data_IF_534270092850
#
_entry.id   IF_534270092850
#
_cell.length_a   1.000
_cell.length_b   1.000
_cell.length_c   1.000
_cell.angle_alpha   90.00
_cell.angle_beta   90.00
_cell.angle_gamma   90.00
#
_symmetry.space_group_name_H-M   'P 1'
#
loop_
_entity.id
_entity.type
_entity.pdbx_description
1 polymer ?
#
# COMPACT_ATOMS: atom_id res chain seq x y z
N UNK A 1 -14.74 31.65 -0.28
CA UNK A 1 -14.99 30.70 -1.51
C UNK A 1 -14.01 30.34 -2.41
N UNK A 2 -12.74 31.14 -1.96
CA UNK A 2 -11.29 30.01 -2.66
C UNK A 2 -10.84 28.53 -2.38
N UNK A 3 -11.14 28.46 -1.18
CA UNK A 3 -10.39 27.02 -0.67
C UNK A 3 -11.46 25.91 -1.05
N UNK A 4 -12.72 25.93 -1.08
CA UNK A 4 -13.37 24.71 -1.91
C UNK A 4 -12.95 24.77 -3.53
N UNK A 5 -13.16 25.67 -4.16
CA UNK A 5 -12.50 25.60 -5.30
C UNK A 5 -11.14 25.46 -5.49
N UNK A 6 -10.55 25.49 -4.95
CA UNK A 6 -8.92 24.95 -5.32
C UNK A 6 -8.94 23.54 -4.97
N UNK A 7 -9.89 23.00 -3.69
CA UNK A 7 -10.00 21.36 -3.25
C UNK A 7 -10.40 20.27 -4.78
N UNK A 8 -11.55 21.15 -4.84
CA UNK A 8 -12.76 20.81 -6.20
C UNK A 8 -11.31 20.18 -7.51
N UNK A 9 -10.73 21.61 -7.65
CA UNK A 9 -9.68 21.56 -8.70
C UNK A 9 -7.95 20.63 -8.69
N UNK A 10 -7.87 20.30 -7.78
CA UNK A 10 -6.89 19.11 -7.38
C UNK A 10 -7.39 18.00 -7.10
N UNK A 11 -8.46 17.70 -6.42
CA UNK A 11 -9.36 16.73 -6.91
C UNK A 11 -9.37 16.05 -8.02
N UNK A 12 -9.87 16.77 -9.20
CA UNK A 12 -10.31 16.68 -10.48
C UNK A 12 -9.05 16.75 -11.34
N UNK A 13 -8.00 17.54 -10.72
CA UNK A 13 -6.70 16.90 -11.88
C UNK A 13 -5.87 15.84 -11.35
N UNK A 14 -5.97 14.81 -9.47
CA UNK A 14 -5.85 13.68 -9.46
C UNK A 14 -6.54 12.55 -10.12
N UNK A 15 -7.75 12.66 -10.13
CA UNK A 15 -8.93 11.92 -10.90
C UNK A 15 -8.14 11.93 -12.34
N UNK A 16 -7.99 12.82 -12.92
CA UNK A 16 -8.07 12.82 -14.74
C UNK A 16 -6.82 12.50 -14.43
N UNK A 17 -5.72 12.55 -14.22
CA UNK A 17 -4.75 11.78 -14.08
C UNK A 17 -4.34 10.75 -14.09
N UNK A 18 -5.16 10.09 -12.81
CA UNK A 18 -5.24 8.66 -12.55
C UNK A 18 -6.25 8.12 -13.46
N UNK A 19 -7.05 8.46 -14.56
CA UNK A 19 -7.85 7.86 -15.13
C UNK A 19 -7.10 7.36 -16.92
N UNK A 20 -6.41 8.90 -16.93
CA UNK A 20 -5.32 8.90 -18.49
C UNK A 20 -4.24 7.88 -18.09
N UNK A 21 -3.61 7.51 -16.84
CA UNK A 21 -2.75 6.73 -16.75
C UNK A 21 -3.41 5.33 -16.97
N UNK A 22 -4.36 4.88 -16.34
CA UNK A 22 -5.20 3.91 -16.85
C UNK A 22 -5.21 3.11 -17.72
N UNK A 23 -6.10 4.50 -18.91
CA UNK A 23 -6.52 4.02 -19.78
C UNK A 23 -4.47 4.27 -20.95
N UNK A 24 -3.71 4.10 -20.19
CA UNK A 24 -2.36 4.61 -21.03
C UNK A 24 -1.02 2.95 -21.70
N UNK A 25 -2.00 2.45 -20.32
CA UNK A 25 -1.52 0.52 -20.14
C UNK A 25 -1.94 -0.13 -21.50
N UNK A 26 -1.25 0.41 -22.18
CA UNK A 26 -1.35 -0.16 -24.11
C UNK A 26 -0.16 -1.66 -24.54
N UNK A 27 0.46 -2.13 -23.10
CA UNK A 27 1.81 -2.72 -23.39
C UNK A 27 2.02 -3.47 -21.88
N UNK A 28 1.42 -4.62 -22.20
CA UNK A 28 2.00 -5.61 -21.23
C UNK A 28 3.55 -5.08 -20.43
N UNK A 29 3.75 -5.33 -19.63
CA UNK A 29 5.00 -5.18 -19.09
C UNK A 29 5.50 -6.46 -19.09
N UNK A 30 6.70 -6.52 -19.11
CA UNK A 30 7.79 -7.71 -19.20
C UNK A 30 7.47 -8.39 -17.86
N UNK A 31 6.96 -10.15 -17.87
CA UNK A 31 7.55 -10.24 -16.19
C UNK A 31 8.39 -10.16 -15.77
N UNK A 32 9.72 -9.98 -16.34
CA UNK A 32 10.75 -9.56 -15.26
C UNK A 32 10.89 -8.97 -14.00
N UNK A 33 10.20 -7.24 -15.29
CA UNK A 33 9.68 -6.25 -14.06
C UNK A 33 9.07 -6.78 -13.08
N UNK A 34 7.58 -7.13 -13.27
CA UNK A 34 6.87 -7.42 -12.41
C UNK A 34 6.96 -8.48 -11.36
N UNK A 35 7.83 -9.32 -11.35
CA UNK A 35 8.62 -9.71 -10.83
C UNK A 35 9.40 -8.97 -9.94
N UNK A 36 10.20 -8.17 -10.14
CA UNK A 36 11.06 -7.24 -9.51
C UNK A 36 10.01 -6.39 -7.99
N UNK A 37 8.69 -5.63 -9.07
CA UNK A 37 7.79 -4.93 -8.14
C UNK A 37 6.88 -5.41 -7.33
N UNK A 38 6.90 -7.26 -7.24
CA UNK A 38 6.18 -8.42 -6.37
C UNK A 38 7.33 -8.31 -5.21
N UNK A 39 8.57 -8.41 -5.27
CA UNK A 39 10.05 -8.34 -4.40
C UNK A 39 9.66 -7.26 -3.80
N UNK A 40 9.77 -6.07 -4.31
CA UNK A 40 9.81 -4.65 -3.63
C UNK A 40 8.28 -3.99 -2.86
N UNK A 41 7.40 -4.44 -3.04
CA UNK A 41 5.87 -4.10 -2.60
C UNK A 41 5.96 -5.48 -1.50
N UNK A 42 6.01 -6.58 -2.04
CA UNK A 42 5.41 -7.70 -1.04
C UNK A 42 6.57 -8.32 -0.02
N UNK A 43 7.55 -8.86 -0.95
CA UNK A 43 8.71 -9.09 0.26
C UNK A 43 9.71 -8.15 1.18
N UNK A 44 9.32 -6.67 0.52
CA UNK A 44 10.15 -6.11 1.50
C UNK A 44 9.11 -5.58 2.44
N UNK A 45 7.91 -5.81 2.38
CA UNK A 45 6.98 -5.37 3.44
C UNK A 45 6.49 -7.27 4.40
N UNK A 46 6.71 -7.65 4.15
CA UNK A 46 7.00 -8.76 5.03
C UNK A 46 7.54 -8.99 6.56
N UNK A 47 8.57 -8.45 6.48
CA UNK A 47 9.18 -8.70 8.26
C UNK A 47 8.04 -7.54 9.13
N UNK A 48 7.54 -6.40 8.33
CA UNK A 48 6.25 -5.29 9.53
C UNK A 48 5.00 -6.50 9.09
N UNK A 49 4.54 -7.24 8.33
CA UNK A 49 3.39 -7.96 8.27
C UNK A 49 3.80 -8.84 9.09
N UNK A 50 4.53 -9.65 9.45
CA UNK A 50 4.96 -10.88 10.16
C UNK A 50 5.09 -9.90 11.88
N UNK A 51 5.37 -8.96 11.76
CA UNK A 51 6.20 -8.48 13.29
C UNK A 51 4.43 -8.10 14.35
N UNK A 52 3.57 -6.96 12.85
CA UNK A 52 2.56 -6.37 13.77
C UNK A 52 1.51 -7.89 13.91
N UNK A 53 1.29 -8.53 12.47
CA UNK A 53 0.33 -9.69 13.27
C UNK A 53 0.64 -10.46 14.09
N UNK A 54 2.05 -10.82 14.97
CA UNK A 54 1.99 -11.67 15.70
C UNK A 54 1.69 -10.72 16.99
N UNK A 55 1.78 -9.82 17.08
CA UNK A 55 1.19 -8.50 18.22
C UNK A 55 0.14 -8.73 18.59
N UNK A 56 -0.67 -8.41 17.37
CA UNK A 56 -2.08 -8.36 16.97
C UNK A 56 -2.85 -9.98 17.77
N UNK A 57 -2.22 -11.14 17.21
CA UNK A 57 -2.89 -12.05 17.71
C UNK A 57 -2.68 -12.08 18.95
N UNK A 58 -1.41 -11.38 19.62
CA UNK A 58 -0.91 -12.19 21.44
C UNK A 58 -2.25 -10.81 21.80
N UNK A 59 -2.51 -9.33 21.71
CA UNK A 59 -3.90 -8.79 21.95
C UNK A 59 -4.71 -9.12 22.14
N UNK A 60 -5.33 -9.78 21.22
CA UNK A 60 -6.37 -10.62 20.67
C UNK A 60 -6.94 -11.82 22.52
N UNK A 61 -5.74 -12.46 22.03
CA UNK A 61 -5.78 -13.62 22.82
C UNK A 61 -5.88 -13.24 24.45
N UNK A 62 -5.01 -11.94 24.51
CA UNK A 62 -5.32 -11.10 26.01
C UNK A 62 -6.77 -10.59 26.48
N UNK A 63 -7.03 -9.99 25.95
CA UNK A 63 -7.99 -9.37 25.64
C UNK A 63 -9.42 -10.03 25.59
N UNK A 64 -9.28 -11.53 25.08
CA UNK A 64 -10.57 -12.51 24.68
C UNK A 64 -10.13 -13.37 25.90
N UNK A 65 -9.53 -13.98 26.48
CA UNK A 65 -9.45 -14.67 27.73
C UNK A 65 -10.73 -14.57 29.05
N UNK A 66 -10.62 -13.19 29.33
CA UNK A 66 -11.40 -13.04 30.47
C UNK A 66 -12.96 -12.92 30.20
N UNK A 67 -13.06 -13.04 28.94
CA UNK A 67 -14.38 -13.59 28.14
C UNK A 67 -14.48 -14.79 29.00
N UNK A 68 -13.87 -15.82 27.72
CA UNK A 68 -13.99 -17.23 27.87
C UNK A 68 -13.45 -17.72 29.16
N UNK A 69 -13.00 -17.39 30.09
CA UNK A 69 -12.60 -18.09 31.39
C UNK A 69 -14.10 -18.03 32.23
N UNK A 70 -14.72 -16.27 32.03
CA UNK A 70 -16.22 -16.77 33.25
C UNK A 70 -17.05 -17.44 32.64
N UNK A 71 -17.11 -17.84 31.60
CA UNK A 71 -17.64 -18.96 30.69
C UNK A 71 -17.48 -20.59 30.82
N UNK A 72 -16.41 -20.55 31.06
CA UNK A 72 -15.43 -21.95 30.69
C UNK A 72 -15.07 -22.73 29.80
N UNK A 73 -14.93 -21.33 28.65
CA UNK A 73 -15.02 -22.24 27.52
C UNK A 73 -14.05 -21.28 26.62
N UNK A 74 -12.52 -21.68 27.71
CA UNK A 74 -11.32 -21.25 27.12
C UNK A 74 -10.59 -22.05 25.74
N UNK A 75 -10.86 -23.47 25.26
CA UNK A 75 -10.83 -24.13 24.69
C UNK A 75 -11.00 -23.83 23.22
N UNK A 76 -12.65 -22.57 22.93
CA UNK A 76 -12.95 -22.18 21.62
C UNK A 76 -12.29 -20.64 21.73
N UNK A 77 -11.28 -20.04 22.49
CA UNK A 77 -10.51 -19.07 21.92
C UNK A 77 -9.55 -18.98 21.36
N UNK A 78 -8.78 -20.09 21.04
CA UNK A 78 -7.96 -20.69 19.33
C UNK A 78 -8.90 -20.38 18.32
N UNK A 79 -10.30 -21.02 18.06
CA UNK A 79 -10.43 -20.57 17.06
C UNK A 79 -11.97 -19.23 16.87
N UNK A 80 -11.60 -18.64 17.87
CA UNK A 80 -11.77 -17.20 17.61
C UNK A 80 -10.72 -16.62 17.24
N UNK A 81 -9.91 -16.24 17.96
CA UNK A 81 -8.71 -15.71 17.24
C UNK A 81 -8.31 -15.74 15.78
N UNK A 82 -8.57 -17.24 15.37
CA UNK A 82 -8.08 -17.77 13.66
C UNK A 82 -9.40 -17.24 13.24
N UNK A 83 -10.39 -16.50 13.51
CA UNK A 83 -11.37 -17.03 12.40
C UNK A 83 -11.22 -15.79 12.45
N UNK A 84 -11.55 -14.51 13.08
CA UNK A 84 -11.21 -13.23 13.40
C UNK A 84 -10.66 -12.13 12.73
N UNK A 85 -8.83 -13.45 13.24
CA UNK A 85 -7.78 -12.74 12.09
C UNK A 85 -7.87 -12.83 11.00
N UNK A 86 -8.17 -14.34 10.15
CA UNK A 86 -8.22 -14.82 9.15
C UNK A 86 -9.14 -14.43 8.07
N UNK A 87 -10.55 -13.66 8.60
CA UNK A 87 -11.72 -12.82 7.98
C UNK A 87 -11.85 -11.54 8.16
N UNK A 88 -11.01 -10.77 8.40
CA UNK A 88 -11.07 -9.46 9.22
C UNK A 88 -9.83 -8.55 9.57
N UNK A 89 -9.38 -9.14 10.18
CA UNK A 89 -7.55 -8.00 10.97
C UNK A 89 -7.10 -8.21 9.71
N UNK A 90 -6.25 -9.53 9.40
CA UNK A 90 -5.48 -10.26 8.59
C UNK A 90 -5.39 -9.27 7.07
N UNK A 91 -6.69 -9.11 6.58
CA UNK A 91 -6.76 -8.50 5.12
C UNK A 91 -6.46 -6.82 5.27
N UNK A 92 -7.24 -6.78 6.66
CA UNK A 92 -6.93 -5.19 6.56
C UNK A 92 -6.13 -4.60 6.97
N UNK A 93 -5.34 -5.13 7.49
CA UNK A 93 -3.85 -4.96 8.21
C UNK A 93 -2.92 -5.29 7.17
N UNK A 94 -3.05 -5.80 6.50
CA UNK A 94 -2.00 -5.95 5.48
C UNK A 94 -2.01 -4.99 4.19
N UNK A 95 -3.64 -4.97 3.86
CA UNK A 95 -3.66 -4.08 2.88
C UNK A 95 -3.29 -2.62 3.59
N UNK A 96 -3.51 -1.63 4.89
CA UNK A 96 -3.25 -0.48 5.40
C UNK A 96 -1.78 -0.88 5.36
N UNK A 97 -0.74 -1.84 5.75
CA UNK A 97 0.86 -1.73 5.74
C UNK A 97 1.48 -1.42 4.25
N UNK A 98 0.99 -2.66 3.36
CA UNK A 98 1.28 -2.48 2.30
C UNK A 98 1.34 -1.25 1.94
N UNK A 99 0.41 -0.68 1.58
CA UNK A 99 -0.35 0.23 1.13
C UNK A 99 0.39 1.85 1.66
N UNK A 100 0.55 1.87 3.13
CA UNK A 100 1.33 2.51 3.75
C UNK A 100 3.18 2.72 3.15
N UNK A 101 3.66 1.80 3.55
CA UNK A 101 5.16 1.25 3.36
C UNK A 101 5.37 1.46 2.02
N UNK A 102 4.73 1.09 1.01
CA UNK A 102 4.99 0.67 -0.45
C UNK A 102 4.68 2.32 -0.88
N UNK A 103 3.19 3.29 -0.52
CA UNK A 103 2.98 4.13 -0.89
C UNK A 103 4.16 5.75 -0.40
N UNK A 104 4.97 5.35 0.82
CA UNK A 104 5.77 6.30 1.27
C UNK A 104 6.94 6.15 0.46
N UNK A 105 6.99 5.10 -0.10
CA UNK A 105 8.66 4.76 -0.39
C UNK A 105 8.50 5.19 -1.76
N UNK A 106 7.44 5.14 -2.84
CA UNK A 106 7.04 5.82 -3.85
C UNK A 106 7.29 7.25 -4.31
N UNK A 107 6.19 7.55 -3.10
CA UNK A 107 6.32 9.19 -3.00
C UNK A 107 8.23 10.10 -2.86
N UNK A 108 8.70 9.29 -1.57
CA UNK A 108 10.01 9.34 -1.50
C UNK A 108 11.06 9.34 -2.94
N UNK A 109 10.19 8.13 -3.45
CA UNK A 109 11.66 8.27 -5.01
C UNK A 109 11.16 9.55 -6.02
N UNK A 110 9.84 10.03 -5.95
CA UNK A 110 9.34 10.69 -6.80
C UNK A 110 10.16 11.96 -6.56
N UNK A 111 9.34 12.28 -5.23
CA UNK A 111 10.25 13.51 -4.58
C UNK A 111 11.77 13.88 -4.33
N UNK A 112 12.81 12.42 -4.62
CA UNK A 112 13.96 12.72 -4.78
C UNK A 112 14.53 12.74 -5.99
N UNK A 113 13.95 12.27 -6.83
CA UNK A 113 14.03 12.21 -8.86
C UNK A 113 13.53 13.61 -9.08
N UNK A 114 12.84 14.29 -7.81
CA UNK A 114 12.13 15.63 -8.57
C UNK A 114 13.29 17.03 -7.98
N UNK A 115 13.85 16.56 -6.65
CA UNK A 115 15.40 17.48 -6.07
C UNK A 115 16.30 17.33 -6.60
N UNK A 116 16.71 16.00 -7.11
CA UNK A 116 17.94 15.65 -8.34
C UNK A 116 17.87 16.06 -9.95
N UNK A 117 16.53 16.56 -10.29
CA UNK A 117 16.30 17.38 -11.28
C UNK A 117 16.41 16.27 -12.87
N UNK A 118 16.16 15.32 -11.75
CA UNK A 118 16.33 14.14 -13.06
C UNK A 118 15.16 13.70 -13.41
N UNK A 119 13.59 14.23 -13.56
CA UNK A 119 12.44 14.77 -13.92
C UNK A 119 12.74 15.27 -15.20
N UNK A 120 13.18 16.77 -15.09
CA UNK A 120 13.68 17.85 -15.69
C UNK A 120 14.52 17.11 -17.06
N UNK A 121 15.54 16.34 -16.56
CA UNK A 121 16.68 15.64 -17.36
C UNK A 121 15.99 14.74 -18.35
N UNK A 122 15.01 14.49 -18.19
CA UNK A 122 13.74 13.74 -18.91
C UNK A 122 13.36 14.29 -20.28
N UNK A 123 12.49 15.19 -19.52
CA UNK A 123 12.06 16.18 -20.82
C UNK A 123 13.40 16.44 -21.47
N UNK A 124 14.14 16.95 -21.37
CA UNK A 124 15.87 17.44 -22.19
C UNK A 124 15.79 16.66 -23.07
N UNK A 125 15.98 15.46 -22.64
CA UNK A 125 16.34 14.04 -23.39
C UNK A 125 15.37 13.94 -24.65
N UNK A 126 14.09 14.55 -24.39
CA UNK A 126 12.56 14.38 -25.61
C UNK A 126 12.11 13.08 -25.13
N UNK A 127 12.59 12.35 -23.79
CA UNK A 127 11.66 11.49 -22.81
C UNK A 127 10.33 12.01 -21.95
N UNK A 128 8.96 11.46 -22.53
CA UNK A 128 8.00 11.87 -21.43
C UNK A 128 7.99 11.71 -19.88
N UNK A 129 8.44 12.72 -19.26
CA UNK A 129 8.84 11.51 -17.82
C UNK A 129 7.18 10.97 -16.76
N UNK A 130 6.47 11.37 -18.14
CA UNK A 130 5.07 11.23 -17.14
C UNK A 130 4.55 9.54 -17.43
N UNK A 131 4.85 9.31 -18.36
CA UNK A 131 4.88 8.07 -19.04
C UNK A 131 5.78 6.94 -18.68
N UNK A 132 7.82 7.55 -18.45
CA UNK A 132 8.32 6.84 -17.76
C UNK A 132 8.01 6.48 -16.33
N UNK A 133 7.37 7.64 -15.31
CA UNK A 133 7.32 7.42 -14.30
C UNK A 133 6.51 6.17 -13.76
N UNK A 134 5.33 6.56 -14.39
CA UNK A 134 4.23 5.94 -14.12
C UNK A 134 4.20 4.61 -14.56
N UNK A 135 4.89 3.71 -15.80
CA UNK A 135 4.82 3.07 -16.07
C UNK A 135 6.03 2.02 -15.43
N UNK A 136 6.87 2.65 -14.57
CA UNK A 136 8.16 1.87 -14.03
C UNK A 136 7.59 2.16 -12.68
N UNK A 137 6.81 2.51 -11.73
CA UNK A 137 6.40 2.76 -10.72
C UNK A 137 4.70 2.81 -10.37
#
# INVERSE_FOLDING_TARGET
MGVINSLIEHTGNITIFFLRTLLSFKKFPKIKHILKYMEDIGVNAAPLIVLTGFFTGGVLVVETYPTFHKFNAEFLMGALVSLSLARELSPVLVALLVTARSGSAIAANIGTMRITEQIDALEVMAVDPMRYLVLQE
#
